data_IF_202120142763
#
_entry.id   IF_202120142763
#
_cell.length_a   1.000
_cell.length_b   1.000
_cell.length_c   1.000
_cell.angle_alpha   90.00
_cell.angle_beta   90.00
_cell.angle_gamma   90.00
#
_symmetry.space_group_name_H-M   'P 1'
#
loop_
_entity.id
_entity.type
_entity.pdbx_description
1 polymer ?
#
# COMPACT_ATOMS: atom_id res chain seq x y z
N UNK A 1 -14.56 -12.42 -4.45
CA UNK A 1 -13.19 -12.59 -3.46
C UNK A 1 -13.60 -11.50 -2.37
N UNK A 2 -13.08 -12.28 -1.45
CA UNK A 2 -13.47 -12.24 -0.20
C UNK A 2 -11.94 -10.42 0.47
N UNK A 3 -10.86 -11.06 0.01
CA UNK A 3 -10.18 -9.94 0.45
C UNK A 3 -9.94 -8.06 0.25
N UNK A 4 -10.62 -8.66 -1.29
CA UNK A 4 -11.10 -7.45 -1.73
C UNK A 4 -11.65 -6.43 -1.02
N UNK A 5 -12.70 -6.85 -0.76
CA UNK A 5 -14.40 -6.14 0.57
C UNK A 5 -14.07 -5.97 1.63
N UNK A 6 -13.16 -6.79 2.19
CA UNK A 6 -12.34 -6.69 3.17
C UNK A 6 -11.21 -5.60 3.20
N UNK A 7 -10.35 -5.08 2.55
CA UNK A 7 -9.10 -4.58 2.47
C UNK A 7 -9.31 -3.15 1.72
N UNK A 8 -10.09 -3.19 0.13
CA UNK A 8 -10.94 -1.55 -0.42
C UNK A 8 -11.06 -0.83 0.62
N UNK A 9 -12.34 -0.68 1.23
CA UNK A 9 -12.56 -0.26 2.77
C UNK A 9 -11.80 0.77 3.30
N UNK A 10 -10.86 0.02 3.54
CA UNK A 10 -9.39 0.47 4.48
C UNK A 10 -8.70 1.32 3.43
N UNK A 11 -8.59 1.52 2.61
CA UNK A 11 -7.55 1.70 1.61
C UNK A 11 -8.22 3.10 1.53
N UNK A 12 -7.51 4.05 1.99
CA UNK A 12 -7.24 5.87 2.09
C UNK A 12 -6.12 6.33 2.93
N UNK A 13 -5.63 8.01 1.60
CA UNK A 13 -5.07 8.30 2.64
C UNK A 13 -5.18 9.73 2.50
N UNK A 14 -6.45 10.43 2.70
CA UNK A 14 -6.48 11.90 2.25
C UNK A 14 -5.22 12.75 3.23
N UNK A 15 -5.16 12.59 4.42
CA UNK A 15 -3.70 13.13 5.26
C UNK A 15 -3.32 12.04 5.70
N UNK A 16 -1.98 12.36 6.72
CA UNK A 16 -0.74 11.33 7.00
C UNK A 16 -1.71 10.78 8.28
N UNK A 17 -2.71 11.57 8.77
CA UNK A 17 -3.38 10.27 9.90
C UNK A 17 -4.60 9.67 9.39
N UNK A 18 -4.71 9.75 8.25
CA UNK A 18 -6.13 8.51 7.54
C UNK A 18 -4.92 7.94 7.05
N UNK A 19 -3.62 8.24 6.20
CA UNK A 19 -2.86 7.31 5.80
C UNK A 19 -2.35 5.99 7.22
N UNK A 20 -1.97 6.59 8.19
CA UNK A 20 -1.88 6.11 9.43
C UNK A 20 -3.08 4.74 9.84
N UNK A 21 -4.01 4.80 10.08
CA UNK A 21 -5.23 4.75 10.28
C UNK A 21 -5.63 3.23 9.17
N UNK A 22 -5.34 3.55 7.82
CA UNK A 22 -5.27 2.81 6.80
C UNK A 22 -4.07 1.59 6.91
N UNK A 23 -2.74 2.06 6.33
CA UNK A 23 -1.52 1.17 6.86
C UNK A 23 -1.97 0.19 8.09
N UNK A 24 -2.43 1.13 9.19
CA UNK A 24 -2.29 -0.10 10.20
C UNK A 24 -3.72 -1.31 9.94
N UNK A 25 -4.67 -0.61 9.66
CA UNK A 25 -5.77 -1.05 9.66
C UNK A 25 -5.34 -2.23 8.34
N UNK A 26 -4.97 -2.19 7.18
CA UNK A 26 -4.54 -3.12 6.36
C UNK A 26 -3.35 -4.21 6.73
N UNK A 27 -2.81 -4.01 7.71
CA UNK A 27 -1.39 -4.89 8.29
C UNK A 27 -2.30 -5.57 9.34
N UNK A 28 -3.32 -5.06 10.30
CA UNK A 28 -4.27 -5.84 11.14
C UNK A 28 -5.20 -7.30 10.42
N UNK A 29 -5.10 -6.89 8.91
CA UNK A 29 -5.70 -7.63 8.13
C UNK A 29 -4.51 -8.97 7.66
N UNK A 30 -3.50 -8.43 7.16
CA UNK A 30 -2.33 -8.87 6.92
C UNK A 30 -1.97 -10.06 7.96
N UNK A 31 -1.89 -9.51 9.30
CA UNK A 31 -1.73 -10.59 10.69
C UNK A 31 -2.71 -11.56 10.76
N UNK A 32 -3.97 -11.41 10.54
CA UNK A 32 -4.75 -12.31 10.44
C UNK A 32 -4.90 -13.09 9.43
N UNK A 33 -4.93 -12.42 8.16
CA UNK A 33 -4.23 -14.15 6.99
C UNK A 33 -3.21 -15.11 7.70
N UNK A 34 -1.97 -13.97 7.92
CA UNK A 34 -0.95 -14.90 8.41
C UNK A 34 -0.59 -15.48 9.96
N UNK A 35 -1.80 -15.47 10.96
CA UNK A 35 -2.04 -16.16 11.33
C UNK A 35 -2.98 -17.57 11.38
N UNK A 36 -3.75 -17.15 10.12
CA UNK A 36 -4.13 -18.51 9.18
C UNK A 36 -3.54 -18.99 8.20
N UNK A 37 -1.80 -18.74 8.53
CA UNK A 37 -1.15 -19.02 7.17
C UNK A 37 -2.01 -19.25 5.90
N UNK A 38 -2.76 -18.16 5.64
CA UNK A 38 -2.94 -17.86 4.28
C UNK A 38 -2.19 -16.86 3.53
N UNK A 39 -1.53 -17.19 2.24
CA UNK A 39 -0.55 -16.72 1.77
C UNK A 39 -1.33 -15.58 0.84
N UNK A 40 -2.40 -16.08 0.31
CA UNK A 40 -2.96 -15.42 -0.75
C UNK A 40 -3.72 -14.11 -0.15
N UNK A 41 -3.83 -14.16 1.13
CA UNK A 41 -5.10 -13.03 2.01
C UNK A 41 -3.50 -12.18 2.52
N UNK A 42 -2.43 -12.55 2.99
CA UNK A 42 -1.27 -11.67 2.83
C UNK A 42 -0.72 -11.27 1.80
N UNK A 43 -0.77 -11.36 0.81
CA UNK A 43 -0.12 -11.03 -0.45
C UNK A 43 -0.59 -9.96 -1.60
N UNK A 44 -2.29 -10.45 -0.92
CA UNK A 44 -3.61 -9.13 -1.45
C UNK A 44 -2.86 -8.48 -0.52
N UNK A 45 -3.15 -8.08 1.17
CA UNK A 45 -2.45 -7.23 1.75
C UNK A 45 -1.73 -6.32 1.62
N UNK A 46 -0.34 -7.38 1.53
CA UNK A 46 0.97 -6.52 1.02
C UNK A 46 0.70 -5.01 -0.44
N UNK A 47 -0.19 -5.81 -1.19
CA UNK A 47 0.00 -5.09 -2.87
C UNK A 47 -1.27 -3.86 -2.52
N UNK A 48 -2.20 -3.91 -1.55
CA UNK A 48 -2.63 -2.80 -0.93
C UNK A 48 -2.00 -1.48 0.05
N UNK A 49 -0.87 -2.27 0.74
CA UNK A 49 -0.07 -1.35 1.30
C UNK A 49 0.67 -0.55 0.30
N UNK A 50 1.37 -1.37 -1.22
CA UNK A 50 1.85 -0.86 -1.88
C UNK A 50 1.95 0.08 -2.79
N UNK A 51 0.01 -0.34 -3.11
CA UNK A 51 -0.87 0.82 -3.72
C UNK A 51 -0.83 1.99 -3.05
N UNK A 52 -1.25 2.07 -1.91
CA UNK A 52 -1.21 3.18 -0.88
C UNK A 52 -0.12 3.84 -0.85
N UNK A 53 1.18 3.48 -0.51
CA UNK A 53 2.74 3.74 -1.14
C UNK A 53 2.55 4.76 -2.99
N UNK A 54 2.63 3.80 -3.37
CA UNK A 54 2.50 4.22 -4.96
C UNK A 54 1.82 5.64 -5.06
N UNK A 55 0.45 5.47 -5.10
CA UNK A 55 -0.71 6.49 -5.25
C UNK A 55 -0.01 7.76 -3.91
N UNK A 56 0.07 7.56 -2.69
CA UNK A 56 0.41 8.63 -2.06
C UNK A 56 1.75 9.52 -2.86
N UNK A 57 2.97 8.70 -3.21
CA UNK A 57 4.35 9.29 -3.46
C UNK A 57 4.22 9.96 -4.94
N UNK A 58 2.45 9.32 -5.61
CA UNK A 58 2.28 10.31 -6.84
C UNK A 58 2.01 11.46 -6.69
N UNK A 59 0.46 11.43 -5.58
CA UNK A 59 -0.06 13.04 -5.11
C UNK A 59 1.42 13.78 -4.80
N UNK A 60 2.20 13.50 -3.85
CA UNK A 60 3.35 14.12 -3.63
C UNK A 60 3.66 14.99 -4.60
N UNK A 61 3.89 14.14 -5.76
CA UNK A 61 4.50 14.70 -6.95
C UNK A 61 3.94 15.56 -7.43
N UNK A 62 2.45 14.61 -7.92
CA UNK A 62 1.46 15.78 -8.81
C UNK A 62 -0.03 16.04 -8.14
N UNK A 63 -0.33 17.22 -8.29
CA UNK A 63 -1.93 18.00 -7.62
C UNK A 63 -3.08 16.66 -8.56
N UNK A 64 -4.02 16.23 -7.39
CA UNK A 64 -4.41 14.74 -8.26
C UNK A 64 -4.26 14.25 -8.28
N UNK A 65 -2.82 13.60 -8.57
CA UNK A 65 -2.40 12.52 -9.32
C UNK A 65 -2.52 12.50 -10.64
N UNK A 66 -2.47 13.40 -11.40
CA UNK A 66 -2.49 13.95 -13.06
C UNK A 66 -0.90 13.76 -13.33
N UNK A 67 -0.43 13.15 -13.74
CA UNK A 67 0.99 13.05 -14.43
C UNK A 67 0.96 13.94 -15.96
N UNK A 68 -0.12 13.45 -16.43
CA UNK A 68 0.15 14.25 -18.29
C UNK A 68 -1.31 15.43 -18.10
N UNK A 69 -0.55 16.25 -18.98
CA UNK A 69 -1.91 17.76 -19.58
C UNK A 69 -2.83 16.51 -20.25
N UNK A 70 -3.78 17.23 -21.05
CA UNK A 70 -4.38 17.19 -22.55
C UNK A 70 -4.10 16.91 -23.21
N UNK A 71 -2.13 17.34 -23.67
CA UNK A 71 -1.95 16.54 -24.73
C UNK A 71 -1.15 15.94 -24.85
N UNK A 72 -0.69 14.94 -24.01
CA UNK A 72 0.36 14.20 -23.12
C UNK A 72 1.60 14.26 -22.34
N UNK A 73 1.97 15.65 -22.06
CA UNK A 73 3.19 16.20 -21.50
C UNK A 73 2.95 16.21 -20.40
N UNK A 74 4.32 15.77 -19.81
CA UNK A 74 4.24 15.52 -18.17
C UNK A 74 4.13 16.94 -17.18
N UNK A 75 3.45 16.97 -16.20
CA UNK A 75 3.52 18.26 -15.53
C UNK A 75 4.23 18.48 -14.50
N UNK A 76 4.76 19.84 -14.25
CA UNK A 76 5.27 19.82 -13.20
C UNK A 76 5.62 19.42 -11.74
N UNK A 77 6.39 18.63 -11.39
CA UNK A 77 6.99 17.96 -10.23
C UNK A 77 6.25 19.37 -9.43
N UNK A 78 5.52 18.80 -8.06
CA UNK A 78 5.35 19.69 -6.93
C UNK A 78 5.75 18.92 -5.86
N UNK A 79 5.99 19.52 -4.67
CA UNK A 79 6.51 18.66 -3.47
C UNK A 79 5.30 18.70 -2.15
N UNK A 80 3.98 18.27 -2.09
CA UNK A 80 3.56 18.26 -1.00
C UNK A 80 3.74 17.17 0.40
N UNK A 81 4.00 18.22 1.31
CA UNK A 81 4.41 17.57 2.47
C UNK A 81 3.90 16.60 2.86
N UNK A 82 2.35 16.43 2.98
CA UNK A 82 1.16 15.62 4.04
C UNK A 82 1.42 14.52 2.90
N UNK A 83 1.53 14.56 1.64
CA UNK A 83 1.49 13.31 0.57
C UNK A 83 2.68 12.63 0.88
N UNK A 84 3.83 13.63 1.02
CA UNK A 84 5.09 12.67 1.01
C UNK A 84 5.16 12.07 2.70
N UNK A 85 4.54 12.62 3.32
CA UNK A 85 4.23 12.06 5.08
C UNK A 85 3.62 10.53 4.96
N UNK A 86 2.26 10.85 3.85
CA UNK A 86 1.57 9.36 4.03
C UNK A 86 2.34 8.50 2.87
N UNK A 87 2.93 8.82 2.28
CA UNK A 87 3.79 7.92 1.01
C UNK A 87 4.81 7.10 2.52
N UNK A 88 5.25 7.97 2.58
CA UNK A 88 6.51 7.59 4.18
C UNK A 88 5.73 6.35 4.96
N UNK A 89 4.35 7.04 5.50
CA UNK A 89 3.69 5.76 6.69
C UNK A 89 3.78 4.45 5.67
N UNK A 90 3.17 4.45 4.22
CA UNK A 90 2.91 3.39 4.00
C UNK A 90 4.10 2.40 3.12
N UNK A 91 4.93 3.40 3.49
CA UNK A 91 6.38 2.42 2.73
C UNK A 91 6.76 1.78 4.25
N UNK A 92 6.64 2.22 5.59
CA UNK A 92 6.92 1.74 6.59
C UNK A 92 6.59 0.34 7.10
N UNK A 93 5.06 0.40 6.71
CA UNK A 93 4.14 -0.90 6.90
C UNK A 93 4.93 -1.88 5.42
N UNK A 94 4.92 -1.51 4.15
CA UNK A 94 5.63 -2.05 3.31
C UNK A 94 6.58 -2.80 3.75
N UNK A 95 7.43 -2.22 4.08
CA UNK A 95 9.32 -2.91 4.72
C UNK A 95 8.59 -3.77 5.64
N UNK A 96 7.91 -3.52 6.39
CA UNK A 96 7.59 -4.84 7.78
C UNK A 96 7.08 -6.13 7.17
N UNK A 97 6.32 -5.82 6.24
CA UNK A 97 5.60 -7.21 5.84
C UNK A 97 6.55 -7.58 4.60
N UNK A 98 7.46 -6.58 4.43
CA UNK A 98 8.43 -7.55 3.21
C UNK A 98 9.54 -8.26 4.11
N UNK A 99 9.91 -7.86 5.26
CA UNK A 99 11.08 -8.29 5.94
C UNK A 99 9.95 -9.32 6.88
N UNK A 100 8.69 -9.81 7.16
CA UNK A 100 8.46 -10.41 7.16
C UNK A 100 8.71 -12.10 7.29
N UNK A 101 9.86 -13.19 8.43
CA UNK A 101 10.27 -14.29 7.52
C UNK A 101 8.84 -15.53 7.25
N UNK A 102 8.04 -15.27 7.61
CA UNK A 102 7.15 -15.93 7.24
C UNK A 102 6.32 -15.83 6.09
N UNK A 103 6.19 -14.74 5.68
CA UNK A 103 6.09 -14.26 4.29
C UNK A 103 7.16 -14.34 3.09
N UNK A 104 8.31 -14.10 3.54
CA UNK A 104 9.21 -14.88 2.51
C UNK A 104 8.98 -16.17 2.37
N UNK A 105 8.74 -16.79 3.53
CA UNK A 105 8.90 -18.76 3.34
C UNK A 105 7.56 -18.69 2.66
N UNK A 106 6.76 -18.37 2.38
CA UNK A 106 5.36 -18.88 1.92
C UNK A 106 5.37 -18.20 0.74
N UNK A 107 5.91 -17.43 0.12
CA UNK A 107 5.94 -16.67 -1.03
C UNK A 107 7.13 -18.05 -1.91
N UNK A 108 7.79 -18.44 -1.16
CA UNK A 108 8.94 -18.70 -2.17
C UNK A 108 8.38 -20.03 -2.24
N UNK A 109 7.53 -20.98 -1.44
CA UNK A 109 6.80 -22.48 -1.61
C UNK A 109 5.96 -22.05 -2.55
N UNK A 110 5.04 -20.73 -3.00
CA UNK A 110 4.10 -20.59 -3.54
C UNK A 110 4.75 -20.30 -5.00
N UNK A 111 6.24 -19.66 -5.06
CA UNK A 111 7.04 -19.71 -6.26
C UNK A 111 7.40 -20.95 -7.18
N UNK A 112 7.77 -21.96 -6.33
CA UNK A 112 8.25 -23.54 -6.87
C UNK A 112 6.77 -24.19 -7.38
N UNK A 113 5.53 -24.20 -6.88
CA UNK A 113 4.75 -24.60 -7.36
C UNK A 113 4.20 -23.97 -9.17
#
# INVERSE_FOLDING_TARGET
EPYKSELLPLWHFRTPEVAREAASAIYAKYEQYRAAADFVGMDVARKYIQMGYTRARRYANHQGGLKYNTVGEVLPIRHDAEKAESASIFAEYLGRVMDDPVYKELKSAFQEQ
#
